data_IF_360567221156
#
_entry.id   IF_360567221156
#
_cell.length_a   1.000
_cell.length_b   1.000
_cell.length_c   1.000
_cell.angle_alpha   90.00
_cell.angle_beta   90.00
_cell.angle_gamma   90.00
#
_symmetry.space_group_name_H-M   'P 1'
#
loop_
_entity.id
_entity.type
_entity.pdbx_description
1 polymer ?
#
# COMPACT_ATOMS: atom_id res chain seq x y z
N UNK A 1 -15.01 -25.79 11.18
CA UNK A 1 -13.41 -26.04 11.25
C UNK A 1 -12.80 -24.21 11.93
N UNK A 2 -12.90 -24.21 13.14
CA UNK A 2 -12.69 -23.06 14.07
C UNK A 2 -11.43 -22.65 14.73
N UNK A 3 -10.17 -22.88 14.09
CA UNK A 3 -9.25 -22.74 14.95
C UNK A 3 -8.01 -22.19 14.42
N UNK A 4 -8.32 -21.67 12.90
CA UNK A 4 -7.24 -20.99 12.50
C UNK A 4 -7.38 -19.30 12.38
N UNK A 5 -8.49 -18.83 13.11
CA UNK A 5 -8.78 -17.57 13.17
C UNK A 5 -8.32 -16.73 14.34
N UNK A 6 -7.80 -17.26 15.17
CA UNK A 6 -7.31 -16.75 16.79
C UNK A 6 -5.71 -16.85 17.40
N UNK A 7 -4.69 -16.05 16.20
CA UNK A 7 -3.37 -15.39 16.62
C UNK A 7 -4.06 -14.15 16.28
N UNK A 8 -4.78 -13.38 16.55
CA UNK A 8 -5.47 -12.24 16.61
C UNK A 8 -5.64 -11.57 17.49
N UNK A 9 -6.12 -12.60 18.78
CA UNK A 9 -6.93 -12.34 19.81
C UNK A 9 -6.22 -11.38 21.40
N UNK A 10 -5.02 -11.55 20.81
CA UNK A 10 -3.77 -11.27 22.06
C UNK A 10 -2.89 -10.16 21.98
N UNK A 11 -2.43 -10.07 20.77
CA UNK A 11 -1.52 -9.16 20.57
C UNK A 11 -1.85 -8.00 19.35
N UNK A 12 -2.89 -8.13 18.99
CA UNK A 12 -3.91 -6.91 18.16
C UNK A 12 -4.39 -5.90 19.36
N UNK A 13 -4.03 -6.31 20.69
CA UNK A 13 -4.64 -5.41 22.39
C UNK A 13 -5.52 -4.07 22.03
N UNK A 14 -4.89 -3.40 20.97
CA UNK A 14 -4.82 -2.07 20.57
C UNK A 14 -5.80 -1.24 20.05
N UNK A 15 -7.13 -0.54 20.68
CA UNK A 15 -8.41 -0.69 19.99
C UNK A 15 -8.46 -0.08 18.62
N UNK A 16 -7.31 0.70 18.03
CA UNK A 16 -7.66 0.85 17.09
C UNK A 16 -7.36 0.30 15.68
N UNK A 17 -7.37 -0.94 16.19
CA UNK A 17 -7.35 -1.35 14.71
C UNK A 17 -8.42 -2.27 14.16
N UNK A 18 -9.54 -1.90 14.82
CA UNK A 18 -10.83 -2.42 14.57
C UNK A 18 -11.39 -1.81 13.14
N UNK A 19 -11.85 -2.71 12.09
CA UNK A 19 -12.17 -2.35 11.17
C UNK A 19 -13.41 -1.21 10.99
N UNK A 20 -14.08 -1.29 12.26
CA UNK A 20 -14.57 0.21 12.10
C UNK A 20 -14.31 1.40 12.72
N UNK A 21 -12.62 1.65 13.13
CA UNK A 21 -11.64 2.30 13.49
C UNK A 21 -11.03 2.87 12.43
N UNK A 22 -10.77 1.53 11.52
CA UNK A 22 -10.15 1.96 9.92
C UNK A 22 -10.93 2.36 9.18
N UNK A 23 -12.12 2.19 8.96
CA UNK A 23 -13.35 2.67 8.04
C UNK A 23 -13.65 4.26 8.53
N UNK A 24 -13.89 4.50 10.00
CA UNK A 24 -14.12 5.68 10.34
C UNK A 24 -13.03 6.62 9.66
N UNK A 25 -11.59 6.34 10.08
CA UNK A 25 -10.79 7.27 9.83
C UNK A 25 -10.51 7.48 8.18
N UNK A 26 -10.27 6.49 7.26
CA UNK A 26 -10.57 6.46 6.13
C UNK A 26 -11.94 7.64 5.56
N UNK A 27 -12.77 7.49 5.91
CA UNK A 27 -13.99 8.22 5.53
C UNK A 27 -13.81 9.36 6.19
N UNK A 28 -13.62 9.87 6.98
CA UNK A 28 -12.94 11.00 7.57
C UNK A 28 -11.81 11.94 6.61
N UNK A 29 -10.64 11.46 7.05
CA UNK A 29 -10.06 11.66 6.33
C UNK A 29 -9.81 11.67 4.43
N UNK A 30 -10.77 10.91 3.63
CA UNK A 30 -10.92 10.76 2.13
C UNK A 30 -11.74 12.40 1.91
N UNK A 31 -12.69 12.31 2.77
CA UNK A 31 -13.28 13.48 2.68
C UNK A 31 -12.64 15.05 3.00
N UNK A 32 -11.87 14.83 4.17
CA UNK A 32 -10.97 15.83 3.92
C UNK A 32 -10.12 16.57 2.68
N UNK A 33 -9.56 15.11 2.06
CA UNK A 33 -8.65 15.41 1.38
C UNK A 33 -9.40 15.52 -0.19
N UNK A 34 -10.26 15.20 -0.45
CA UNK A 34 -11.37 15.80 -1.53
C UNK A 34 -11.68 17.12 -1.65
N UNK A 35 -12.17 17.34 -0.53
CA UNK A 35 -12.14 18.80 -0.34
C UNK A 35 -11.18 20.38 -0.58
N UNK A 36 -10.07 19.46 -0.37
CA UNK A 36 -8.37 20.20 -0.73
C UNK A 36 -7.99 20.28 -1.95
N UNK A 37 -8.28 19.06 -2.51
CA UNK A 37 -8.22 18.87 -3.59
C UNK A 37 -9.07 19.63 -4.56
N UNK A 38 -10.27 19.59 -4.51
CA UNK A 38 -11.50 20.74 -5.45
C UNK A 38 -11.17 21.97 -4.67
N UNK A 39 -10.79 22.83 -3.48
CA UNK A 39 -10.45 23.62 -3.30
C UNK A 39 -8.76 24.36 -4.29
N UNK A 40 -8.37 23.25 -4.31
CA UNK A 40 -7.15 23.26 -5.48
C UNK A 40 -7.47 23.35 -6.70
N UNK A 41 -8.62 23.36 -7.21
CA UNK A 41 -9.10 23.08 -8.47
C UNK A 41 -8.04 21.79 -9.47
N UNK A 42 -8.26 20.62 -8.78
CA UNK A 42 -7.40 19.50 -9.03
C UNK A 42 -5.81 19.39 -8.72
N UNK A 43 -5.48 20.57 -8.80
CA UNK A 43 -3.70 20.62 -8.63
C UNK A 43 -2.71 19.95 -7.33
N UNK A 44 -2.68 18.77 -7.60
CA UNK A 44 -1.69 17.94 -6.67
C UNK A 44 0.03 18.92 -6.19
N UNK A 45 0.05 18.73 -5.32
CA UNK A 45 1.34 19.55 -5.14
C UNK A 45 2.47 18.52 -6.00
N UNK A 46 3.75 18.61 -5.70
CA UNK A 46 4.90 18.13 -7.01
C UNK A 46 4.99 16.49 -6.25
N UNK A 47 5.07 16.59 -5.01
CA UNK A 47 5.49 15.69 -3.67
C UNK A 47 4.05 14.42 -3.42
N UNK A 48 3.32 14.96 -3.92
CA UNK A 48 2.05 13.60 -3.79
C UNK A 48 1.99 13.34 -4.79
N UNK A 49 1.90 11.44 -5.15
CA UNK A 49 1.54 10.75 -6.34
C UNK A 49 -0.14 10.64 -6.40
N UNK A 50 -0.23 11.30 -7.84
CA UNK A 50 -1.80 11.41 -7.65
C UNK A 50 -2.28 10.06 -7.83
N UNK A 51 -1.71 9.13 -8.55
CA UNK A 51 -2.16 7.73 -8.76
C UNK A 51 -2.72 7.08 -7.64
N UNK A 52 -2.02 7.12 -6.39
CA UNK A 52 -2.81 6.80 -5.18
C UNK A 52 -3.98 7.70 -4.45
N UNK A 53 -4.14 8.98 -5.02
CA UNK A 53 -5.78 9.19 -5.02
C UNK A 53 -6.64 8.58 -5.47
N UNK A 54 -6.57 8.58 -6.90
CA UNK A 54 -7.38 7.93 -7.82
C UNK A 54 -7.46 6.48 -7.35
N UNK A 55 -6.50 6.07 -6.96
CA UNK A 55 -6.80 4.76 -6.20
C UNK A 55 -7.76 4.53 -5.32
N UNK A 56 -7.46 5.58 -4.00
CA UNK A 56 -7.74 5.58 -3.20
C UNK A 56 -9.34 5.81 -3.52
N UNK A 57 -9.66 6.56 -4.46
CA UNK A 57 -11.13 7.12 -4.84
C UNK A 57 -11.67 5.66 -5.33
N UNK A 58 -11.40 5.18 -6.28
CA UNK A 58 -12.01 3.44 -6.69
C UNK A 58 -12.25 2.68 -5.90
N UNK A 59 -11.06 2.74 -4.51
CA UNK A 59 -11.72 1.10 -3.93
C UNK A 59 -12.18 1.87 -2.59
N UNK A 60 -12.66 3.28 -2.46
CA UNK A 60 -13.88 3.59 -1.08
C UNK A 60 -14.88 3.17 -1.50
N UNK A 61 -16.04 2.85 -2.79
CA UNK A 61 -17.07 2.11 -2.64
C UNK A 61 -16.93 0.75 -2.65
N UNK A 62 -15.80 -0.11 -2.91
CA UNK A 62 -15.77 -1.56 -2.67
C UNK A 62 -15.61 -2.19 -1.11
N UNK A 63 -15.35 -1.18 -0.57
CA UNK A 63 -14.90 -1.17 1.12
C UNK A 63 -16.52 -0.61 1.74
N UNK A 64 -17.53 -0.22 1.22
CA UNK A 64 -18.52 0.43 1.51
C UNK A 64 -18.55 1.83 1.78
N UNK A 65 -17.80 2.64 1.44
CA UNK A 65 -17.48 4.16 1.49
C UNK A 65 -17.93 5.06 0.33
N UNK A 66 -19.67 5.33 0.46
CA UNK A 66 -20.05 5.83 -0.69
C UNK A 66 -19.51 7.18 -0.79
N UNK A 67 -18.75 7.52 -2.04
CA UNK A 67 -18.46 8.73 -1.75
C UNK A 67 -18.53 9.62 -3.51
N UNK A 68 -19.17 10.80 -3.43
CA UNK A 68 -19.86 11.27 -4.72
C UNK A 68 -19.08 12.53 -5.09
N UNK A 69 -17.99 12.09 -6.17
CA UNK A 69 -17.30 13.74 -6.60
C UNK A 69 -17.44 14.16 -7.87
N UNK A 70 -18.25 14.98 -7.91
CA UNK A 70 -18.73 15.32 -9.65
C UNK A 70 -17.69 15.96 -10.38
N UNK A 71 -17.15 16.59 -9.16
CA UNK A 71 -15.94 17.94 -10.06
C UNK A 71 -14.39 16.99 -10.30
N UNK A 72 -14.39 15.84 -9.88
CA UNK A 72 -13.21 15.56 -10.21
C UNK A 72 -12.87 14.48 -11.32
N UNK A 73 -12.38 15.33 -12.30
CA UNK A 73 -11.80 15.32 -13.89
C UNK A 73 -10.63 13.77 -13.24
N UNK A 74 -11.17 12.72 -13.56
CA UNK A 74 -10.35 11.19 -13.43
C UNK A 74 -9.21 12.02 -14.41
N UNK A 75 -7.69 11.46 -14.00
CA UNK A 75 -7.03 11.82 -15.27
C UNK A 75 -7.32 10.88 -15.95
N UNK A 76 -6.57 11.24 -17.29
CA UNK A 76 -6.25 10.35 -18.85
C UNK A 76 -5.73 9.10 -18.37
N UNK A 77 -6.32 7.96 -18.03
CA UNK A 77 -5.66 6.81 -17.40
C UNK A 77 -4.31 6.98 -16.82
N UNK A 78 -4.34 7.13 -15.52
CA UNK A 78 -3.24 7.02 -14.70
C UNK A 78 -2.27 5.79 -15.40
N UNK A 79 -0.95 6.10 -16.34
CA UNK A 79 -0.81 5.47 -16.52
C UNK A 79 0.09 4.42 -15.82
N UNK A 80 -0.59 3.56 -15.74
CA UNK A 80 0.75 1.88 -14.70
C UNK A 80 1.74 2.12 -15.09
N UNK A 81 2.86 1.87 -14.94
CA UNK A 81 4.34 1.99 -15.03
C UNK A 81 4.63 0.84 -16.21
N UNK A 82 4.48 1.51 -17.35
CA UNK A 82 4.87 0.89 -18.63
C UNK A 82 5.79 -0.50 -18.53
N UNK A 83 5.12 -0.88 -19.19
CA UNK A 83 6.26 -2.49 -19.61
C UNK A 83 7.31 -2.36 -19.29
N UNK A 84 7.68 -1.06 -20.64
CA UNK A 84 9.54 -0.70 -20.88
C UNK A 84 10.03 -0.04 -19.80
N UNK A 85 9.04 0.41 -18.62
CA UNK A 85 9.69 1.17 -17.41
C UNK A 85 10.33 -0.04 -16.57
N UNK A 86 9.13 -1.05 -16.50
CA UNK A 86 9.51 -2.15 -15.79
C UNK A 86 10.59 -3.25 -16.14
N UNK A 87 11.08 -3.40 -17.15
CA UNK A 87 11.77 -4.00 -17.95
C UNK A 87 13.54 -3.04 -17.91
N UNK A 88 13.57 -1.95 -18.14
CA UNK A 88 14.66 -0.96 -17.87
C UNK A 88 14.69 -0.52 -16.24
N UNK A 89 14.13 -0.70 -15.83
CA UNK A 89 14.30 -0.48 -14.09
C UNK A 89 14.66 -1.98 -13.45
N UNK A 90 14.32 -2.89 -14.05
CA UNK A 90 14.88 -4.15 -13.60
C UNK A 90 16.45 -4.63 -14.13
N UNK A 91 17.10 -3.86 -15.77
CA UNK A 91 18.04 -4.35 -15.89
C UNK A 91 18.93 -3.15 -14.48
N UNK A 92 18.79 -2.33 -13.85
CA UNK A 92 19.24 -2.09 -13.21
C UNK A 92 19.66 -2.66 -11.85
N UNK A 93 19.14 -3.81 -11.51
CA UNK A 93 19.28 -4.42 -9.87
C UNK A 93 20.17 -5.60 -10.33
N UNK A 94 20.93 -5.48 -9.35
CA UNK A 94 22.21 -5.90 -8.74
C UNK A 94 21.37 -7.91 -8.69
N UNK A 95 21.66 -8.63 -9.44
CA UNK A 95 21.31 -10.52 -9.36
C UNK A 95 19.61 -9.90 -8.52
N UNK A 96 19.13 -9.51 -9.89
CA UNK A 96 17.59 -9.62 -9.93
C UNK A 96 16.85 -9.08 -8.88
N UNK A 97 17.51 -8.44 -7.43
CA UNK A 97 17.12 -8.25 -6.30
C UNK A 97 16.73 -7.26 -5.98
N UNK A 98 15.59 -6.61 -5.63
CA UNK A 98 15.15 -5.00 -4.65
C UNK A 98 16.25 -5.37 -3.41
N UNK A 99 16.29 -6.29 -2.88
CA UNK A 99 17.02 -5.76 -1.08
C UNK A 99 18.19 -6.15 -1.80
N UNK A 100 19.09 -5.53 -1.54
CA UNK A 100 20.63 -5.72 -1.50
C UNK A 100 21.96 -5.12 -0.23
N UNK A 101 22.19 -6.29 0.29
CA UNK A 101 23.52 -5.85 0.76
C UNK A 101 22.33 -5.22 2.24
N UNK A 102 20.85 -5.44 2.25
CA UNK A 102 19.91 -5.10 3.36
C UNK A 102 19.43 -3.33 3.16
N UNK A 103 19.69 -3.14 1.88
CA UNK A 103 19.28 -1.74 1.46
C UNK A 103 18.31 -2.03 0.20
N UNK A 104 17.42 -1.14 0.47
CA UNK A 104 16.08 -1.06 -0.83
C UNK A 104 16.66 -0.44 -2.11
N UNK A 105 16.06 -0.90 -3.21
CA UNK A 105 16.31 0.06 -4.09
C UNK A 105 14.71 0.82 -4.47
N UNK A 106 14.89 2.52 -4.75
CA UNK A 106 13.91 3.08 -4.26
C UNK A 106 13.26 3.32 -5.47
N UNK A 107 12.14 3.68 -5.45
CA UNK A 107 10.87 3.56 -6.51
C UNK A 107 10.37 1.98 -6.71
N UNK A 108 11.21 0.62 -5.58
CA UNK A 108 10.85 -0.77 -6.23
C UNK A 108 9.05 -0.68 -5.76
N UNK A 109 8.45 -0.30 -4.83
CA UNK A 109 7.15 -0.52 -4.73
C UNK A 109 6.49 -0.28 -5.34
N UNK A 110 6.11 0.79 -6.49
CA UNK A 110 5.22 1.51 -7.61
C UNK A 110 5.67 0.05 -8.84
N UNK A 111 6.92 0.19 -8.86
CA UNK A 111 7.45 -0.67 -9.95
C UNK A 111 6.81 -2.49 -10.27
N UNK A 112 6.83 -2.82 -8.52
CA UNK A 112 6.21 -4.04 -7.92
C UNK A 112 4.85 -4.23 -8.23
N UNK A 113 4.03 -3.09 -7.98
CA UNK A 113 2.70 -3.15 -8.01
C UNK A 113 2.13 -2.87 -9.64
N UNK A 114 3.11 -2.32 -10.54
CA UNK A 114 2.94 -2.37 -11.95
C UNK A 114 2.99 -3.42 -12.39
N UNK A 115 4.02 -4.60 -11.85
CA UNK A 115 4.03 -5.64 -12.59
C UNK A 115 2.86 -6.30 -11.95
N UNK A 116 2.02 -6.21 -10.55
CA UNK A 116 1.18 -7.07 -10.33
C UNK A 116 -0.12 -6.81 -11.33
N UNK A 117 -0.34 -5.45 -12.11
CA UNK A 117 -1.42 -5.49 -12.40
C UNK A 117 -1.23 -5.04 -14.10
N UNK A 118 -0.37 -5.43 -14.60
CA UNK A 118 -0.07 -5.92 -16.04
C UNK A 118 0.18 -6.99 -16.40
N UNK A 119 -0.02 -7.89 -15.13
CA UNK A 119 -0.18 -9.20 -15.20
C UNK A 119 0.76 -9.79 -16.45
N UNK A 120 2.53 -9.14 -16.15
CA UNK A 120 3.35 -10.40 -16.79
C UNK A 120 3.70 -10.93 -16.32
N UNK A 121 4.11 -11.99 -17.55
CA UNK A 121 4.25 -13.55 -17.42
C UNK A 121 5.78 -13.41 -16.27
N UNK A 122 6.39 -13.03 -15.49
CA UNK A 122 7.17 -12.80 -15.05
C UNK A 122 7.19 -13.10 -13.38
N UNK A 123 6.16 -14.30 -13.32
CA UNK A 123 5.79 -14.49 -11.31
C UNK A 123 6.79 -14.62 -10.69
N UNK A 124 7.89 -15.56 -11.35
CA UNK A 124 8.85 -15.90 -10.43
C UNK A 124 9.71 -15.12 -9.99
N UNK A 125 9.78 -14.22 -10.67
CA UNK A 125 10.88 -12.62 -10.53
C UNK A 125 10.21 -11.80 -9.18
N UNK A 126 9.00 -11.76 -9.50
CA UNK A 126 7.63 -11.43 -8.09
C UNK A 126 7.87 -12.13 -6.96
N UNK A 127 7.84 -13.00 -7.20
CA UNK A 127 7.02 -14.04 -5.73
C UNK A 127 8.82 -14.06 -5.42
N UNK A 128 9.85 -14.34 -5.78
CA UNK A 128 11.51 -14.50 -5.08
C UNK A 128 11.53 -12.86 -4.58
N UNK A 129 11.03 -11.62 -5.36
CA UNK A 129 11.20 -10.27 -4.43
C UNK A 129 10.47 -10.31 -3.17
N UNK A 130 8.99 -10.39 -3.37
CA UNK A 130 8.05 -10.40 -2.74
C UNK A 130 8.33 -10.75 -1.56
N UNK A 131 8.63 -12.28 -1.41
CA UNK A 131 8.76 -13.37 -0.09
C UNK A 131 10.21 -12.72 0.38
N UNK A 132 11.21 -12.35 -0.35
CA UNK A 132 12.17 -11.21 0.33
C UNK A 132 12.08 -10.25 1.27
N UNK A 133 11.09 -9.55 0.65
CA UNK A 133 10.29 -8.07 1.55
C UNK A 133 9.80 -9.28 2.41
N UNK A 134 9.06 -9.99 2.43
CA UNK A 134 8.34 -10.49 3.13
C UNK A 134 9.14 -10.70 4.62
N UNK A 135 10.09 -11.50 3.82
CA UNK A 135 11.29 -12.06 5.63
C UNK A 135 11.25 -10.78 5.72
N UNK A 136 11.91 -9.91 5.16
CA UNK A 136 12.67 -8.64 5.86
C UNK A 136 11.85 -8.22 6.77
N UNK A 137 10.83 -7.82 5.96
CA UNK A 137 9.61 -7.27 7.22
C UNK A 137 9.24 -8.16 8.72
N UNK A 138 9.29 -9.35 8.46
CA UNK A 138 9.13 -10.36 9.66
C UNK A 138 10.33 -10.54 10.88
N UNK A 139 11.83 -9.92 10.32
CA UNK A 139 12.43 -9.74 10.87
C UNK A 139 12.79 -8.19 11.61
N UNK A 140 12.79 -7.67 10.59
CA UNK A 140 13.24 -6.13 11.01
C UNK A 140 11.63 -5.29 11.83
N UNK A 141 10.55 -5.78 11.52
CA UNK A 141 9.56 -4.87 12.17
C UNK A 141 9.45 -3.71 11.59
N UNK A 142 8.77 -2.96 12.95
CA UNK A 142 8.88 -1.28 12.29
C UNK A 142 10.00 -0.79 12.05
N UNK A 143 11.05 -1.05 11.71
CA UNK A 143 12.55 -1.05 11.24
C UNK A 143 12.57 -1.68 9.84
N UNK A 144 11.69 -2.19 9.35
CA UNK A 144 11.63 -2.35 7.91
C UNK A 144 11.61 -1.61 7.21
N UNK A 145 12.21 -1.73 5.96
CA UNK A 145 11.95 -0.56 4.61
C UNK A 145 12.50 0.65 5.07
N UNK A 146 13.31 0.70 6.22
CA UNK A 146 13.94 2.43 6.63
C UNK A 146 15.31 2.59 5.73
N UNK A 147 15.92 1.87 4.79
CA UNK A 147 16.99 2.01 4.25
C UNK A 147 17.11 1.56 2.78
N UNK A 148 17.46 2.54 2.48
CA UNK A 148 17.40 3.10 0.79
C UNK A 148 19.00 2.97 0.29
N UNK A 149 18.93 2.14 -1.09
CA UNK A 149 20.70 2.30 -1.69
C UNK A 149 20.60 3.58 -2.47
N UNK A 150 19.57 4.83 -2.75
CA UNK A 150 19.68 5.86 -2.80
C UNK A 150 19.58 7.27 -1.78
N UNK A 151 19.57 8.26 -1.72
CA UNK A 151 19.01 9.37 -0.74
C UNK A 151 17.56 9.43 -1.15
N UNK A 152 16.87 9.32 -0.22
CA UNK A 152 15.31 9.31 -0.31
C UNK A 152 14.95 10.16 0.82
N UNK A 153 14.31 11.40 0.99
CA UNK A 153 13.82 12.21 1.52
C UNK A 153 12.22 11.25 2.96
N UNK A 154 11.95 11.92 3.83
CA UNK A 154 11.34 11.30 5.04
C UNK A 154 10.11 10.43 4.19
N UNK A 155 9.79 12.03 3.09
CA UNK A 155 7.85 11.72 2.36
C UNK A 155 8.12 10.46 1.42
N UNK A 156 9.22 10.73 0.81
CA UNK A 156 9.10 9.29 -0.24
C UNK A 156 9.45 8.30 0.45
N UNK A 157 10.85 7.99 1.57
CA UNK A 157 10.08 6.45 2.50
C UNK A 157 9.29 5.87 2.91
N UNK A 158 8.48 7.32 3.41
CA UNK A 158 7.18 6.97 3.82
C UNK A 158 5.85 6.76 3.03
N UNK A 159 5.91 7.43 2.02
CA UNK A 159 5.20 6.89 0.69
C UNK A 159 5.12 5.30 -0.08
N UNK A 160 7.15 5.04 -0.26
CA UNK A 160 7.09 3.70 -0.75
C UNK A 160 6.98 2.67 0.48
N UNK A 161 7.14 2.87 1.96
CA UNK A 161 6.54 1.49 3.02
C UNK A 161 5.23 1.69 2.77
N UNK A 162 4.45 2.37 2.64
CA UNK A 162 2.94 2.64 2.58
C UNK A 162 2.69 1.65 1.18
N UNK A 163 3.27 2.05 0.22
CA UNK A 163 3.26 1.08 -1.31
C UNK A 163 3.48 -0.11 -1.27
N UNK A 164 4.44 -0.67 -0.39
CA UNK A 164 4.70 -2.23 -0.41
C UNK A 164 3.53 -2.77 0.83
N UNK A 165 2.92 -1.88 1.60
CA UNK A 165 1.71 -2.85 2.37
C UNK A 165 0.44 -2.99 1.03
N UNK A 166 0.31 -2.07 0.67
CA UNK A 166 -0.80 -2.00 -0.82
C UNK A 166 -0.04 -3.16 -1.96
N UNK A 167 1.03 -3.64 -2.05
CA UNK A 167 1.79 -4.45 -2.69
C UNK A 167 1.39 -5.96 -2.48
N UNK A 168 1.67 -5.88 -0.91
CA UNK A 168 1.13 -6.69 -0.43
C UNK A 168 -0.34 -7.53 -0.59
N UNK A 169 -1.07 -6.74 0.28
CA UNK A 169 -2.61 -6.27 0.24
C UNK A 169 -3.19 -6.88 -1.29
N UNK A 170 -2.47 -6.51 -2.67
CA UNK A 170 -2.87 -7.02 -3.32
C UNK A 170 -2.47 -8.39 -4.29
N UNK A 171 -1.20 -8.68 -3.71
CA UNK A 171 -0.91 -9.89 -4.15
C UNK A 171 -1.08 -10.74 -3.49
N UNK A 172 -2.02 -10.60 -1.77
CA UNK A 172 -2.35 -11.80 -1.06
C UNK A 172 -3.52 -12.02 -1.18
N UNK A 173 -4.40 -11.07 -1.96
CA UNK A 173 -5.62 -11.09 -2.79
C UNK A 173 -5.54 -12.61 -4.47
N UNK A 174 -4.86 -12.20 -5.18
CA UNK A 174 -4.29 -12.82 -6.27
C UNK A 174 -3.67 -14.13 -6.41
N UNK A 175 -3.05 -14.54 -4.75
CA UNK A 175 -2.27 -15.79 -4.50
C UNK A 175 -3.30 -16.50 -3.42
N UNK A 176 -4.30 -15.44 -2.94
CA UNK A 176 -4.69 -16.22 -1.06
C UNK A 176 -3.72 -16.41 -0.67
N UNK A 177 -2.91 -15.60 -0.37
CA UNK A 177 -1.89 -15.76 0.58
C UNK A 177 -1.62 -15.06 2.11
N UNK A 178 -2.20 -15.73 3.03
CA UNK A 178 -2.73 -14.46 3.94
C UNK A 178 -1.53 -14.32 4.91
N UNK A 179 -0.25 -14.57 4.58
CA UNK A 179 1.00 -14.20 5.16
C UNK A 179 1.14 -12.93 4.62
N UNK A 180 1.02 -12.75 3.49
CA UNK A 180 1.47 -11.12 2.66
C UNK A 180 0.25 -10.15 3.21
N UNK A 181 -1.25 -10.55 3.51
CA UNK A 181 -2.12 -9.68 4.36
C UNK A 181 -2.15 -9.45 5.52
N UNK A 182 -1.09 -10.45 6.61
CA UNK A 182 -0.55 -10.43 7.76
C UNK A 182 0.53 -9.41 8.26
N UNK A 183 0.88 -9.43 7.11
CA UNK A 183 2.53 -8.14 6.93
C UNK A 183 1.85 -6.91 6.73
N UNK A 184 0.97 -6.77 5.67
CA UNK A 184 0.55 -5.52 4.99
C UNK A 184 -0.54 -4.98 6.80
N UNK A 185 -0.86 -5.99 7.30
CA UNK A 185 -1.85 -5.68 8.44
C UNK A 185 -1.03 -5.05 9.84
N UNK A 186 0.43 -6.03 9.76
CA UNK A 186 1.30 -5.18 10.98
C UNK A 186 2.40 -4.05 10.12
N UNK A 187 2.49 -3.68 8.94
CA UNK A 187 2.67 -2.68 8.17
C UNK A 187 1.84 -1.58 8.47
N UNK A 188 0.65 -1.25 8.24
CA UNK A 188 -0.06 -0.30 8.45
C UNK A 188 -0.34 0.17 10.06
N UNK A 189 -0.40 -1.32 11.10
CA UNK A 189 0.16 -0.62 12.78
C UNK A 189 0.70 -0.01 12.95
N UNK A 190 2.05 -0.49 12.50
CA UNK A 190 3.68 0.39 12.56
C UNK A 190 3.33 2.05 12.34
N UNK A 191 2.63 1.89 11.09
CA UNK A 191 2.32 3.23 10.04
C UNK A 191 1.19 4.25 11.14
N UNK A 192 0.21 3.42 11.42
CA UNK A 192 -0.71 4.36 12.22
C UNK A 192 0.01 5.08 13.43
N UNK A 193 0.79 4.27 14.36
CA UNK A 193 1.73 4.80 15.31
C UNK A 193 2.57 5.98 15.04
N UNK A 194 3.46 6.17 13.91
CA UNK A 194 4.38 7.17 13.15
C UNK A 194 2.99 8.27 12.56
N UNK A 195 1.73 7.76 12.06
CA UNK A 195 0.86 9.00 11.69
C UNK A 195 0.83 9.91 12.30
N UNK A 196 0.14 9.64 14.21
CA UNK A 196 0.20 10.59 14.71
C UNK A 196 1.15 11.70 15.30
N UNK A 197 2.53 11.25 14.48
CA UNK A 197 3.46 12.09 14.63
C UNK A 197 4.04 13.43 13.78
N UNK A 198 3.31 14.07 13.49
CA UNK A 198 3.32 15.47 12.28
C UNK A 198 3.53 15.40 11.15
N UNK A 199 2.15 14.83 10.29
CA UNK A 199 2.32 14.75 9.24
C UNK A 199 1.37 15.51 8.29
N UNK A 200 1.52 16.36 7.33
CA UNK A 200 0.30 16.93 6.40
C UNK A 200 -0.48 16.37 5.81
N UNK A 201 -2.19 17.10 6.13
CA UNK A 201 -3.00 16.32 5.08
C UNK A 201 -2.42 15.25 4.32
N UNK A 202 -1.59 16.45 3.00
CA UNK A 202 -1.63 14.99 1.86
C UNK A 202 -0.76 13.58 2.21
N UNK A 203 0.35 14.01 3.40
CA UNK A 203 1.35 12.65 3.60
C UNK A 203 0.23 11.73 3.76
N UNK A 204 -0.91 11.57 3.99
CA UNK A 204 -2.04 10.71 4.57
C UNK A 204 -2.21 9.79 3.38
N UNK A 205 -2.25 10.67 2.03
CA UNK A 205 -2.81 9.62 1.19
C UNK A 205 -2.50 8.14 0.76
N UNK A 206 -1.03 7.81 1.37
CA UNK A 206 -0.45 6.67 0.87
C UNK A 206 -0.56 5.42 2.20
N UNK A 207 -0.91 6.22 3.28
CA UNK A 207 -1.78 5.35 4.40
C UNK A 207 -3.04 5.03 4.34
N UNK A 208 -4.05 6.19 3.73
CA UNK A 208 -5.29 5.64 3.01
C UNK A 208 -5.29 5.17 2.43
N UNK A 209 -4.63 5.03 1.34
CA UNK A 209 -4.41 3.86 0.38
C UNK A 209 -4.34 2.73 0.94
N UNK A 210 -3.08 2.45 1.31
CA UNK A 210 -2.98 1.08 1.88
C UNK A 210 -3.54 0.51 2.93
N UNK A 211 -4.47 1.40 3.35
CA UNK A 211 -5.47 1.32 4.50
C UNK A 211 -6.94 0.35 3.75
N UNK A 212 -7.43 1.31 2.72
CA UNK A 212 -8.68 1.25 1.92
C UNK A 212 -8.16 -0.50 1.26
N UNK A 213 -7.09 -0.65 0.48
CA UNK A 213 -6.55 -1.78 -0.14
C UNK A 213 -6.87 -2.66 1.10
N UNK A 214 -5.99 -2.74 1.90
CA UNK A 214 -6.47 -3.82 3.29
C UNK A 214 -7.70 -4.12 3.27
N UNK A 215 -8.66 -3.62 3.80
CA UNK A 215 -9.38 -3.89 4.25
C UNK A 215 -10.70 -4.80 3.08
N UNK A 216 -10.36 -3.84 1.31
CA UNK A 216 -11.29 -4.88 0.58
C UNK A 216 -10.25 -6.39 0.61
N UNK A 217 -8.66 -6.49 0.04
CA UNK A 217 -8.66 -7.66 0.62
C UNK A 217 -9.02 -8.54 1.33
N UNK A 218 -8.90 -8.18 2.82
CA UNK A 218 -9.30 -8.88 4.22
C UNK A 218 -10.91 -9.29 3.65
N UNK A 219 -11.68 -8.37 3.82
CA UNK A 219 -13.36 -8.65 3.24
C UNK A 219 -13.21 -9.55 2.33
N UNK A 220 -12.86 -10.10 0.93
CA UNK A 220 -12.81 -10.57 0.03
C UNK A 220 -12.06 -11.96 0.14
N UNK A 221 -11.10 -12.09 0.62
CA UNK A 221 -10.28 -13.35 1.44
C UNK A 221 -11.35 -13.75 2.25
N UNK A 222 -11.61 -13.12 2.66
CA UNK A 222 -12.84 -13.91 4.00
C UNK A 222 -14.09 -14.47 3.00
N UNK A 223 -14.30 -14.23 2.22
CA UNK A 223 -15.42 -14.31 1.71
C UNK A 223 -14.83 -16.08 0.48
N UNK A 224 -13.84 -16.10 0.12
CA UNK A 224 -13.07 -17.18 -0.10
C UNK A 224 -13.21 -18.48 0.76
N UNK A 225 -12.96 -18.11 2.15
CA UNK A 225 -12.67 -19.24 3.09
C UNK A 225 -14.45 -19.47 4.11
N UNK A 226 -15.30 -18.63 3.58
CA UNK A 226 -16.81 -19.16 3.96
C UNK A 226 -17.28 -20.36 2.87
#
# INVERSE_FOLDING_TARGET
MRNVLLALSDAFSERYLSSETILDFIRKHSHSLVKEVESSNGQFSDTTNPWLFFHLLEMLPTIGIVAHYPNLSQPEKVDLVMTEQITTWRETLEDDRIIHKGSLTAGSASMLWGMLHAQTSDDLFLQQNLELILRHVEVKRENALTRYGAALTSAQMWEERCCYALVFSNYALLHQDWRFLNAALKMNEWFWKEYHSLFTVRSVIPLLTSLAEQEYTFQEMQKCCA
#
